data_IF_195783411074
#
_entry.id   IF_195783411074
#
_cell.length_a   1.000
_cell.length_b   1.000
_cell.length_c   1.000
_cell.angle_alpha   90.00
_cell.angle_beta   90.00
_cell.angle_gamma   90.00
#
_symmetry.space_group_name_H-M   'P 1'
#
loop_
_entity.id
_entity.type
_entity.pdbx_description
1 polymer ?
#
# COMPACT_ATOMS: atom_id res chain seq x y z
N UNK A 1 -15.09 23.84 10.19
CA UNK A 1 -14.08 23.44 10.42
C UNK A 1 -12.59 23.42 9.80
N UNK A 2 -12.01 24.40 11.27
CA UNK A 2 -10.47 25.24 10.60
C UNK A 2 -9.93 23.71 10.74
N UNK A 3 -8.56 23.48 9.65
CA UNK A 3 -7.77 22.68 9.98
C UNK A 3 -6.85 22.93 10.63
N UNK A 4 -6.46 22.35 12.06
CA UNK A 4 -5.08 23.39 12.66
C UNK A 4 -4.05 22.23 11.69
N UNK A 5 -2.86 23.05 11.19
CA UNK A 5 -1.41 22.76 10.61
C UNK A 5 -0.99 22.95 11.51
N UNK A 6 -0.65 21.82 12.79
CA UNK A 6 0.61 21.47 13.53
C UNK A 6 1.93 21.78 12.91
N UNK A 7 2.44 22.78 12.70
CA UNK A 7 3.61 23.32 12.25
C UNK A 7 4.78 23.41 13.71
N UNK A 8 4.26 22.00 14.09
CA UNK A 8 5.89 21.89 15.38
C UNK A 8 6.24 20.61 15.69
N UNK A 9 6.95 20.04 14.69
CA UNK A 9 7.45 18.76 14.81
C UNK A 9 9.30 18.98 15.44
N UNK A 10 9.73 19.59 16.68
CA UNK A 10 10.66 19.67 17.18
C UNK A 10 11.15 18.66 17.22
N UNK A 11 12.19 18.67 17.59
CA UNK A 11 13.43 17.15 17.50
C UNK A 11 13.15 16.22 18.62
N UNK A 12 12.22 15.06 18.34
CA UNK A 12 11.42 14.34 19.37
C UNK A 12 12.97 13.56 19.88
N UNK A 13 13.20 13.40 20.96
CA UNK A 13 14.56 12.60 21.44
C UNK A 13 13.82 11.12 21.36
N UNK A 14 14.38 10.41 20.30
CA UNK A 14 14.35 9.23 20.37
C UNK A 14 15.31 7.95 20.59
N UNK A 15 15.34 8.42 21.97
CA UNK A 15 16.57 7.08 22.64
C UNK A 15 15.90 6.16 23.35
N UNK A 16 16.29 4.90 23.74
CA UNK A 16 15.81 4.02 24.32
C UNK A 16 15.37 4.26 25.26
N UNK A 17 16.15 4.76 26.43
CA UNK A 17 15.86 5.38 27.81
C UNK A 17 14.85 6.65 27.99
N UNK A 18 14.76 7.51 26.80
CA UNK A 18 13.95 8.53 26.96
C UNK A 18 12.29 8.01 26.10
N UNK A 19 12.72 7.11 25.15
CA UNK A 19 11.24 6.29 25.11
C UNK A 19 10.76 5.38 26.14
N UNK A 20 12.02 4.72 27.11
CA UNK A 20 11.06 4.64 28.15
C UNK A 20 10.43 5.30 29.25
N UNK A 21 10.64 6.15 29.27
CA UNK A 21 10.34 7.20 29.84
C UNK A 21 8.79 7.65 29.48
N UNK A 22 8.58 7.59 27.90
CA UNK A 22 7.40 7.98 27.63
C UNK A 22 6.41 7.20 27.88
N UNK A 23 6.88 5.41 27.90
CA UNK A 23 5.80 4.47 27.94
C UNK A 23 5.36 4.61 29.32
N UNK A 24 5.65 5.24 30.49
CA UNK A 24 5.90 4.79 31.84
C UNK A 24 4.43 6.04 32.07
N UNK A 25 5.12 6.94 31.04
CA UNK A 25 3.94 8.38 31.18
C UNK A 25 2.80 7.59 30.20
N UNK A 26 2.54 7.52 29.51
CA UNK A 26 1.46 6.29 28.88
C UNK A 26 0.80 6.06 29.39
N UNK A 27 1.33 4.77 30.04
CA UNK A 27 1.06 3.86 30.86
C UNK A 27 0.24 4.27 32.16
N UNK A 28 0.82 5.23 32.87
CA UNK A 28 0.03 6.66 33.61
C UNK A 28 -1.24 7.09 33.07
N UNK A 29 -1.13 7.48 32.12
CA UNK A 29 -2.65 7.49 31.43
C UNK A 29 -3.74 6.52 30.34
N UNK A 30 -3.66 5.48 30.94
CA UNK A 30 -3.95 4.15 30.74
C UNK A 30 -3.62 3.14 29.33
N UNK A 31 -2.77 3.51 28.81
CA UNK A 31 -2.17 2.70 27.92
C UNK A 31 -1.69 1.82 27.85
N UNK A 32 -1.90 0.28 27.03
CA UNK A 32 -1.83 -1.10 28.01
C UNK A 32 -1.33 -1.51 26.85
N UNK A 33 -1.50 -3.04 27.20
CA UNK A 33 -0.61 -3.94 26.31
C UNK A 33 -1.57 -4.12 24.39
N UNK A 34 -2.72 -3.83 24.56
CA UNK A 34 -3.93 -3.73 23.42
C UNK A 34 -3.27 -2.65 22.64
N UNK A 35 -3.51 -1.60 23.79
CA UNK A 35 -2.76 -0.10 22.68
C UNK A 35 -1.39 -0.45 21.82
N UNK A 36 -0.48 -1.17 22.30
CA UNK A 36 0.72 -1.45 22.13
C UNK A 36 0.90 -2.34 20.65
N UNK A 37 -0.19 -3.56 20.58
CA UNK A 37 -0.58 -4.43 19.91
C UNK A 37 -0.73 -3.22 18.75
N UNK A 38 -1.77 -2.71 19.01
CA UNK A 38 -2.25 -1.63 17.48
C UNK A 38 -1.25 -1.11 17.05
N UNK A 39 -0.55 -0.38 17.41
CA UNK A 39 0.84 -0.02 16.82
C UNK A 39 1.94 -0.60 16.26
N UNK A 40 2.34 -1.80 17.26
CA UNK A 40 3.21 -2.72 16.82
C UNK A 40 2.87 -3.42 15.39
N UNK A 41 1.77 -3.76 15.08
CA UNK A 41 1.51 -5.03 14.21
C UNK A 41 1.06 -4.26 13.38
N UNK A 42 1.61 -4.55 11.85
CA UNK A 42 1.40 -3.78 10.03
C UNK A 42 0.33 -4.95 9.91
N UNK A 43 -0.96 -5.22 10.32
CA UNK A 43 -1.90 -5.99 9.85
C UNK A 43 -1.73 -7.17 10.48
N UNK A 44 -3.07 -7.87 11.12
CA UNK A 44 -3.24 -9.36 11.53
C UNK A 44 -2.30 -10.81 11.85
N UNK A 45 -1.32 -10.37 11.49
CA UNK A 45 -0.08 -11.41 12.07
C UNK A 45 0.36 -11.11 13.06
N UNK A 46 0.21 -12.11 14.56
CA UNK A 46 0.80 -12.19 15.77
C UNK A 46 2.08 -13.02 15.56
N UNK A 47 2.81 -12.25 15.72
CA UNK A 47 4.41 -12.36 15.49
C UNK A 47 4.70 -12.94 17.65
N UNK A 48 5.32 -13.40 18.06
CA UNK A 48 5.59 -14.62 18.84
C UNK A 48 6.06 -13.65 20.13
N UNK A 49 6.39 -12.22 19.97
CA UNK A 49 6.97 -11.44 20.97
C UNK A 49 6.08 -9.89 21.04
N UNK A 50 5.18 -9.93 20.91
CA UNK A 50 4.56 -8.40 20.38
C UNK A 50 4.03 -7.21 21.65
N UNK A 51 4.48 -7.96 22.85
CA UNK A 51 4.17 -7.24 24.09
C UNK A 51 4.82 -6.47 24.69
N UNK A 52 4.10 -4.90 24.86
CA UNK A 52 4.55 -3.98 25.71
C UNK A 52 5.91 -4.42 26.80
N UNK A 53 5.45 -5.23 27.35
CA UNK A 53 6.73 -5.64 28.14
C UNK A 53 7.89 -6.05 27.46
N UNK A 54 7.66 -6.88 26.33
CA UNK A 54 9.18 -7.21 25.77
C UNK A 54 9.66 -6.71 24.77
N UNK A 55 8.80 -5.49 24.55
CA UNK A 55 9.63 -3.99 23.70
C UNK A 55 10.59 -3.45 24.87
N UNK A 56 10.16 -3.23 26.38
CA UNK A 56 10.27 -2.15 27.52
C UNK A 56 11.55 -3.21 28.22
N UNK A 57 11.64 -4.67 27.46
CA UNK A 57 13.03 -5.23 28.31
C UNK A 57 14.14 -5.62 26.72
N UNK A 58 13.49 -5.25 25.31
CA UNK A 58 14.43 -5.01 24.21
C UNK A 58 14.94 -3.28 24.68
N UNK A 59 14.06 -2.49 24.99
CA UNK A 59 14.85 -0.95 25.01
C UNK A 59 15.95 -0.77 26.34
N UNK A 60 15.59 -2.03 27.59
CA UNK A 60 16.66 -1.76 28.36
C UNK A 60 18.25 -2.87 27.83
N UNK A 61 18.14 -3.26 27.57
CA UNK A 61 18.85 -4.00 26.58
C UNK A 61 19.96 -3.17 25.41
N UNK A 62 19.06 -2.37 24.79
CA UNK A 62 20.30 -1.44 23.90
C UNK A 62 20.27 -0.11 24.15
N UNK A 63 21.98 0.13 23.71
CA UNK A 63 22.13 1.65 24.28
C UNK A 63 21.92 2.69 23.30
N UNK A 64 21.63 2.01 21.88
CA UNK A 64 20.41 2.83 20.76
C UNK A 64 19.68 2.28 19.60
N UNK A 65 18.96 2.97 19.15
CA UNK A 65 18.92 2.28 18.09
C UNK A 65 18.97 2.55 16.89
N UNK A 66 19.11 1.29 15.93
CA UNK A 66 19.22 1.03 14.64
C UNK A 66 18.26 2.16 13.94
N UNK A 67 18.78 3.69 12.94
CA UNK A 67 17.41 4.54 12.22
C UNK A 67 16.91 3.61 11.28
N UNK A 68 15.50 3.69 11.07
CA UNK A 68 14.89 3.18 10.72
C UNK A 68 14.40 1.61 10.85
N UNK A 69 14.79 1.29 11.74
CA UNK A 69 14.72 0.09 12.42
C UNK A 69 13.02 -0.29 12.36
N UNK A 70 12.84 -1.74 12.99
CA UNK A 70 11.11 -1.61 13.26
C UNK A 70 11.17 -1.25 14.62
N UNK A 71 12.29 -1.20 15.35
CA UNK A 71 11.91 -0.96 17.29
C UNK A 71 12.15 0.92 17.26
N UNK A 72 13.22 1.51 15.99
CA UNK A 72 13.10 2.90 15.95
C UNK A 72 11.53 3.84 15.35
N UNK A 73 11.01 2.84 14.35
CA UNK A 73 9.74 3.49 13.85
C UNK A 73 8.50 2.97 15.00
N UNK A 74 8.85 2.13 15.66
CA UNK A 74 7.27 1.94 16.89
C UNK A 74 7.73 3.03 17.88
N UNK A 75 8.95 3.46 18.32
CA UNK A 75 9.47 4.37 19.01
C UNK A 75 9.01 5.75 19.14
N UNK A 76 9.23 5.98 17.53
CA UNK A 76 8.38 7.36 16.87
C UNK A 76 6.82 7.26 17.26
N UNK A 77 6.64 5.87 17.01
CA UNK A 77 4.82 5.90 17.28
C UNK A 77 4.41 6.49 18.16
N UNK A 78 5.14 5.18 19.65
CA UNK A 78 4.78 5.74 21.29
C UNK A 78 4.86 7.06 21.44
N UNK A 79 6.30 7.85 20.94
CA UNK A 79 6.14 9.31 21.39
C UNK A 79 5.03 10.25 20.99
N UNK A 80 4.60 9.53 20.10
CA UNK A 80 3.43 10.38 18.82
C UNK A 80 2.62 9.89 19.59
N UNK A 81 1.73 8.90 20.17
CA UNK A 81 0.68 8.49 20.96
C UNK A 81 0.74 9.55 22.47
N UNK A 82 1.59 9.64 23.09
CA UNK A 82 1.77 10.66 24.21
C UNK A 82 1.66 11.77 23.92
N UNK A 83 2.08 12.67 22.72
CA UNK A 83 1.96 13.90 22.77
C UNK A 83 0.37 14.21 21.93
N UNK A 84 0.02 12.92 21.32
CA UNK A 84 -1.36 13.37 21.21
C UNK A 84 -2.64 13.32 22.53
N UNK A 85 -1.86 11.86 23.21
CA UNK A 85 -2.76 11.93 24.63
C UNK A 85 -2.44 13.40 25.49
N UNK A 86 -1.20 13.44 25.56
CA UNK A 86 -1.18 15.33 26.21
C UNK A 86 -2.17 16.47 25.61
N UNK A 87 -2.76 16.13 24.18
CA UNK A 87 -3.09 17.08 23.62
C UNK A 87 -4.88 17.17 24.06
N UNK A 88 -5.28 16.35 24.34
CA UNK A 88 -6.84 15.53 24.70
C UNK A 88 -6.82 16.11 26.20
N UNK A 89 -8.20 17.30 26.00
CA UNK A 89 -8.92 17.77 26.89
C UNK A 89 -10.15 17.12 27.21
N UNK A 90 -9.87 15.70 28.65
CA UNK A 90 -10.77 15.21 28.61
C UNK A 90 -10.84 13.83 28.89
N UNK A 91 -11.65 12.55 28.55
CA UNK A 91 -11.61 11.69 28.13
C UNK A 91 -9.95 10.81 27.37
N UNK A 92 -9.13 10.36 27.46
CA UNK A 92 -8.42 9.93 26.30
C UNK A 92 -8.74 8.24 25.90
N UNK A 93 -9.10 8.34 24.53
CA UNK A 93 -9.37 7.35 23.90
C UNK A 93 -8.05 6.47 23.25
N UNK A 94 -7.31 6.05 23.28
CA UNK A 94 -6.24 5.05 22.78
C UNK A 94 -6.71 4.65 21.73
N UNK A 95 -7.82 3.79 21.68
CA UNK A 95 -7.91 3.51 19.85
C UNK A 95 -8.09 4.45 18.95
N UNK A 96 -8.18 5.87 19.51
CA UNK A 96 -8.47 6.84 18.44
C UNK A 96 -6.99 7.21 18.01
N UNK A 97 -6.38 7.30 19.28
CA UNK A 97 -5.09 8.16 18.93
C UNK A 97 -4.27 7.19 18.04
N UNK A 98 -4.11 5.88 18.66
CA UNK A 98 -3.40 5.09 17.79
C UNK A 98 -3.90 4.53 16.33
N UNK A 99 -5.31 4.77 15.82
CA UNK A 99 -5.50 4.60 14.70
C UNK A 99 -4.81 5.72 13.83
N UNK A 100 -4.84 6.83 14.91
CA UNK A 100 -4.50 8.66 14.20
C UNK A 100 -2.74 8.27 14.09
N UNK A 101 -2.15 7.52 14.88
CA UNK A 101 -0.40 7.61 14.74
C UNK A 101 -0.73 6.58 14.01
N UNK A 102 -1.23 5.62 13.39
CA UNK A 102 -0.65 4.28 12.26
C UNK A 102 -1.57 5.45 10.90
N UNK A 103 -2.05 6.29 10.73
CA UNK A 103 -2.62 6.67 9.65
C UNK A 103 -1.80 8.19 9.19
N UNK A 104 -1.09 9.17 9.93
CA UNK A 104 -0.15 10.28 10.10
C UNK A 104 1.24 9.31 9.60
N UNK A 105 1.57 8.30 10.81
CA UNK A 105 2.38 7.86 9.92
C UNK A 105 2.71 7.44 8.35
N UNK A 106 1.37 6.38 8.00
CA UNK A 106 1.22 6.46 6.17
C UNK A 106 1.42 8.06 5.92
N UNK A 107 0.54 8.70 5.96
CA UNK A 107 0.59 9.94 5.88
C UNK A 107 1.90 10.63 5.66
N UNK A 108 2.21 10.70 6.70
CA UNK A 108 4.07 11.67 7.21
C UNK A 108 4.88 10.64 5.88
N UNK A 109 5.14 9.02 5.73
CA UNK A 109 5.67 8.61 4.51
C UNK A 109 5.38 9.19 3.33
N UNK A 110 3.81 9.37 3.18
CA UNK A 110 3.16 10.05 1.61
C UNK A 110 3.56 11.81 2.19
N UNK A 111 3.83 12.48 2.73
CA UNK A 111 3.98 13.92 2.86
C UNK A 111 5.45 14.30 2.19
N UNK A 112 6.21 13.50 3.07
CA UNK A 112 7.74 13.67 2.70
C UNK A 112 8.40 12.89 1.60
N UNK A 113 7.54 12.57 0.67
CA UNK A 113 7.98 12.01 -0.74
C UNK A 113 6.37 12.54 -1.67
N UNK A 114 6.63 13.96 -1.13
CA UNK A 114 5.79 14.89 -2.19
C UNK A 114 6.90 15.57 -3.22
N UNK A 115 8.11 14.67 -3.00
CA UNK A 115 8.84 15.22 -4.36
C UNK A 115 8.61 13.73 -5.19
N UNK A 116 7.61 13.76 -6.13
CA UNK A 116 7.90 12.64 -6.92
C UNK A 116 7.38 11.03 -6.49
N UNK A 117 6.11 10.19 -6.35
CA UNK A 117 5.95 9.30 -6.68
C UNK A 117 5.50 8.83 -7.86
N UNK A 118 5.93 8.65 -8.41
CA UNK A 118 5.91 8.43 -10.24
C UNK A 118 4.63 6.95 -9.78
N UNK A 119 3.67 7.90 -9.68
CA UNK A 119 2.41 6.76 -10.02
C UNK A 119 2.29 5.52 -9.34
N UNK A 120 1.77 5.01 -7.95
CA UNK A 120 1.84 3.67 -7.23
C UNK A 120 -0.38 3.64 -7.47
N UNK A 121 -0.83 2.40 -8.35
CA UNK A 121 -1.81 2.52 -8.42
C UNK A 121 -1.95 1.19 -9.05
N UNK A 122 -3.18 0.95 -9.42
CA UNK A 122 -3.73 -0.37 -10.21
C UNK A 122 -3.82 0.48 -11.45
N UNK A 123 -3.76 -0.58 -12.86
CA UNK A 123 -3.84 -0.08 -14.11
C UNK A 123 -4.42 -1.74 -14.98
N UNK A 124 -4.75 -1.22 -16.21
CA UNK A 124 -4.94 -2.41 -17.29
C UNK A 124 -4.15 -2.53 -18.62
N UNK A 125 -3.96 -3.30 -19.15
CA UNK A 125 -3.25 -3.99 -20.64
C UNK A 125 -4.03 -4.20 -21.20
N UNK A 126 -3.99 -3.52 -22.62
CA UNK A 126 -4.55 -4.56 -23.24
C UNK A 126 -3.43 -4.46 -24.71
N UNK A 127 -3.42 -5.26 -25.55
CA UNK A 127 -2.56 -5.79 -26.89
C UNK A 127 -3.22 -5.31 -28.15
N UNK A 128 -2.27 -5.20 -29.20
CA UNK A 128 -2.67 -5.04 -30.43
C UNK A 128 -2.01 -5.81 -31.15
N UNK A 129 -0.95 -6.69 -30.65
CA UNK A 129 -0.61 -7.90 -31.40
C UNK A 129 -1.91 -8.91 -32.02
N UNK A 130 -2.31 -9.60 -33.25
CA UNK A 130 -2.67 -10.16 -33.61
C UNK A 130 -2.02 -12.06 -33.11
N UNK A 131 -0.64 -12.23 -33.50
CA UNK A 131 -0.30 -13.44 -33.26
C UNK A 131 0.47 -13.74 -31.94
N UNK A 132 0.04 -14.62 -31.04
CA UNK A 132 0.09 -14.62 -29.73
C UNK A 132 1.52 -14.50 -29.19
N UNK A 133 2.16 -13.51 -28.19
CA UNK A 133 3.82 -13.35 -27.95
C UNK A 133 3.72 -14.07 -25.88
N UNK A 134 4.46 -14.45 -25.96
CA UNK A 134 4.82 -14.60 -24.49
C UNK A 134 4.90 -14.10 -23.73
N UNK A 135 4.04 -14.02 -22.66
CA UNK A 135 4.02 -13.23 -21.51
C UNK A 135 5.30 -12.63 -20.70
N UNK A 136 5.98 -13.62 -21.10
CA UNK A 136 7.66 -13.03 -20.47
C UNK A 136 7.91 -13.21 -21.35
N UNK A 137 8.24 -12.61 -22.76
CA UNK A 137 9.12 -13.09 -24.19
C UNK A 137 10.82 -11.81 -23.80
N UNK A 138 10.75 -11.50 -22.38
CA UNK A 138 11.95 -10.68 -22.69
C UNK A 138 13.09 -11.59 -21.47
N UNK A 139 12.38 -12.95 -20.91
CA UNK A 139 13.04 -14.12 -20.04
C UNK A 139 13.10 -15.30 -20.81
N UNK A 140 14.49 -15.33 -21.58
CA UNK A 140 14.45 -16.66 -22.50
C UNK A 140 14.67 -18.15 -21.68
N UNK A 141 14.55 -17.97 -20.50
CA UNK A 141 14.55 -19.45 -20.00
C UNK A 141 13.16 -19.59 -19.42
N UNK A 142 12.13 -18.60 -19.49
CA UNK A 142 10.49 -19.12 -19.47
C UNK A 142 9.96 -18.67 -20.50
N UNK A 143 10.37 -18.19 -21.35
CA UNK A 143 9.26 -17.33 -22.64
C UNK A 143 8.59 -18.64 -23.32
N UNK A 144 9.50 -19.92 -23.00
CA UNK A 144 8.85 -21.24 -24.05
C UNK A 144 7.86 -21.60 -23.10
N UNK A 145 8.04 -21.61 -21.86
CA UNK A 145 6.87 -21.84 -21.26
C UNK A 145 5.38 -21.05 -20.32
N UNK A 146 5.68 -20.15 -20.44
CA UNK A 146 4.94 -19.08 -19.83
C UNK A 146 3.60 -19.04 -21.26
N UNK A 147 2.87 -18.30 -20.53
CA UNK A 147 1.39 -17.95 -21.57
C UNK A 147 1.43 -17.88 -22.27
N UNK A 148 0.66 -17.49 -23.41
CA UNK A 148 1.11 -16.47 -24.88
C UNK A 148 -0.56 -15.76 -24.90
N UNK A 149 -0.50 -14.61 -24.86
CA UNK A 149 -1.20 -13.48 -25.30
C UNK A 149 -0.96 -12.50 -26.28
N UNK A 150 -2.06 -12.60 -26.69
CA UNK A 150 -2.89 -11.40 -27.60
C UNK A 150 -3.76 -9.98 -27.89
N UNK A 151 -4.37 -9.90 -28.78
CA UNK A 151 -5.09 -8.66 -28.59
C UNK A 151 -6.48 -9.29 -27.96
N UNK A 152 -6.82 -10.57 -28.03
CA UNK A 152 -7.70 -10.91 -27.20
C UNK A 152 -7.91 -10.90 -25.64
N UNK A 153 -6.61 -10.44 -24.88
CA UNK A 153 -6.35 -11.15 -23.61
C UNK A 153 -6.31 -9.05 -23.04
N UNK A 154 -6.64 -9.58 -21.73
CA UNK A 154 -6.23 -8.27 -20.82
C UNK A 154 -5.63 -8.53 -19.81
N UNK A 155 -5.01 -7.90 -19.62
CA UNK A 155 -3.88 -8.09 -18.25
C UNK A 155 -4.53 -6.81 -16.90
N UNK A 156 -4.84 -7.31 -15.94
CA UNK A 156 -5.53 -6.12 -14.34
C UNK A 156 -4.03 -6.26 -13.92
N UNK A 157 -3.46 -5.56 -13.31
CA UNK A 157 -2.20 -5.59 -12.03
C UNK A 157 -2.02 -4.30 -11.50
N UNK A 158 -1.02 -4.11 -10.41
CA UNK A 158 -1.01 -3.25 -9.29
C UNK A 158 0.37 -2.73 -9.96
N UNK A 159 1.52 -1.56 -9.73
CA UNK A 159 2.69 -0.98 -9.21
C UNK A 159 2.70 -0.03 -8.49
N UNK A 160 4.05 -0.27 -7.63
CA UNK A 160 4.16 0.71 -7.08
C UNK A 160 5.37 2.14 -7.58
N UNK A 161 5.03 1.72 -8.72
CA UNK A 161 5.71 2.76 -10.11
C UNK A 161 5.30 2.35 -11.09
N UNK A 162 3.87 2.79 -12.00
CA UNK A 162 3.61 2.77 -13.44
C UNK A 162 4.29 3.15 -14.03
N UNK A 163 4.98 3.96 -14.00
CA UNK A 163 5.81 4.49 -15.44
C UNK A 163 6.85 3.41 -15.37
N UNK A 164 7.45 2.72 -14.78
CA UNK A 164 8.18 2.34 -14.92
C UNK A 164 7.90 0.77 -15.26
N UNK A 165 6.51 0.25 -14.83
CA UNK A 165 6.21 -0.89 -15.21
C UNK A 165 5.63 -0.92 -16.72
N UNK A 166 4.68 0.25 -17.44
CA UNK A 166 4.55 0.31 -18.59
C UNK A 166 5.63 0.59 -19.65
N UNK A 167 7.25 0.76 -19.18
CA UNK A 167 8.44 0.51 -19.79
C UNK A 167 9.06 -1.06 -19.92
N UNK A 168 8.27 -2.12 -18.74
CA UNK A 168 8.48 -3.45 -18.83
C UNK A 168 7.81 -3.73 -19.52
N UNK A 169 6.41 -3.29 -20.03
CA UNK A 169 5.26 -4.12 -21.17
C UNK A 169 5.98 -3.82 -22.45
N UNK A 170 6.50 -2.23 -22.15
CA UNK A 170 6.78 -1.98 -23.57
C UNK A 170 8.15 -3.04 -24.46
N UNK A 171 9.00 -2.99 -23.24
CA UNK A 171 10.03 -4.01 -23.66
C UNK A 171 9.60 -5.42 -23.72
N UNK A 172 8.62 -6.37 -23.70
CA UNK A 172 8.35 -7.13 -23.49
C UNK A 172 7.57 -7.38 -24.81
N UNK A 173 6.77 -6.74 -24.83
CA UNK A 173 5.49 -6.98 -26.44
C UNK A 173 5.77 -6.08 -27.25
N UNK A 174 6.74 -4.90 -27.16
CA UNK A 174 6.88 -4.11 -28.15
C UNK A 174 5.75 -2.66 -27.86
N UNK A 175 6.21 -1.59 -27.98
CA UNK A 175 5.32 -0.17 -27.25
C UNK A 175 4.34 -0.21 -28.44
N UNK A 176 4.32 -0.58 -29.19
CA UNK A 176 3.36 -0.58 -30.30
C UNK A 176 2.26 -1.23 -30.23
N UNK A 177 2.67 -2.63 -29.58
CA UNK A 177 1.87 -3.55 -29.16
C UNK A 177 0.77 -3.28 -27.93
N UNK A 178 1.27 -2.30 -26.89
CA UNK A 178 0.59 -2.15 -25.52
C UNK A 178 0.20 -0.82 -25.22
N UNK A 179 -1.47 -1.13 -24.67
CA UNK A 179 -1.91 0.03 -24.53
C UNK A 179 -2.30 -0.06 -23.16
N UNK A 180 -1.55 1.32 -22.19
CA UNK A 180 -0.98 0.52 -20.91
C UNK A 180 -2.11 1.49 -20.33
N UNK A 181 -3.06 1.27 -19.10
CA UNK A 181 -4.15 2.65 -18.80
C UNK A 181 -3.64 2.29 -17.04
N UNK A 182 -3.21 3.27 -16.55
CA UNK A 182 -3.38 3.37 -15.53
C UNK A 182 -4.92 3.72 -15.14
N UNK A 183 -5.55 2.87 -13.73
CA UNK A 183 -7.09 3.65 -13.42
C UNK A 183 -7.03 4.02 -11.86
N UNK A 184 -6.53 3.96 -11.55
CA UNK A 184 -6.55 4.46 -9.74
C UNK A 184 -4.92 4.56 -9.48
N UNK A 185 -4.89 5.89 -8.48
CA UNK A 185 -3.82 5.97 -7.66
C UNK A 185 -4.28 5.87 -6.32
N UNK A 186 -3.00 4.56 -5.98
CA UNK A 186 -3.77 4.02 -4.31
C UNK A 186 -2.30 3.81 -3.69
N UNK A 187 -2.36 4.49 -1.97
CA UNK A 187 -1.39 3.65 -1.30
C UNK A 187 -1.90 2.34 -1.09
N UNK A 188 -2.81 2.10 -0.65
CA UNK A 188 -3.16 0.38 -0.16
C UNK A 188 -3.18 -0.67 -1.45
N UNK A 189 -2.72 -0.43 -2.34
CA UNK A 189 -2.59 -1.58 -3.70
C UNK A 189 -3.42 -3.15 -3.51
N UNK A 190 -2.62 -3.64 -2.35
CA UNK A 190 -2.54 -5.02 -2.06
C UNK A 190 -3.92 -5.19 -1.77
N UNK A 191 -4.31 -4.49 -1.08
CA UNK A 191 -5.97 -4.74 -0.61
C UNK A 191 -7.05 -4.94 -1.85
N UNK A 192 -6.87 -3.61 -2.56
CA UNK A 192 -7.54 -3.81 -3.31
C UNK A 192 -7.47 -4.45 -4.95
N UNK A 193 -6.00 -5.16 -5.06
CA UNK A 193 -5.54 -6.03 -6.36
C UNK A 193 -6.15 -7.34 -5.78
N UNK A 194 -6.15 -7.76 -4.39
CA UNK A 194 -6.94 -9.12 -4.15
C UNK A 194 -8.20 -9.29 -4.00
N UNK A 195 -8.72 -8.45 -3.79
CA UNK A 195 -10.34 -7.70 -4.01
C UNK A 195 -11.14 -8.12 -5.49
N UNK A 196 -10.37 -7.44 -6.41
CA UNK A 196 -10.54 -7.11 -7.95
C UNK A 196 -10.28 -8.56 -8.35
N UNK A 197 -8.90 -9.04 -8.39
CA UNK A 197 -8.66 -10.83 -8.75
C UNK A 197 -9.60 -11.59 -8.26
N UNK A 198 -10.26 -11.44 -6.85
CA UNK A 198 -11.47 -12.27 -6.44
C UNK A 198 -12.61 -12.05 -7.38
N UNK A 199 -13.25 -11.21 -7.80
CA UNK A 199 -13.90 -10.50 -8.55
C UNK A 199 -13.99 -10.82 -10.41
N UNK A 200 -12.75 -10.96 -10.72
CA UNK A 200 -12.37 -11.58 -11.98
C UNK A 200 -12.00 -13.15 -12.36
N UNK A 201 -11.67 -14.01 -10.95
CA UNK A 201 -11.45 -15.13 -11.15
C UNK A 201 -12.15 -16.01 -12.19
N UNK A 202 -13.04 -15.62 -12.51
CA UNK A 202 -13.75 -16.37 -13.92
C UNK A 202 -12.88 -16.37 -15.36
N UNK A 203 -12.32 -15.07 -15.14
CA UNK A 203 -11.71 -14.66 -16.80
C UNK A 203 -10.64 -15.36 -16.70
N UNK A 204 -10.05 -15.30 -15.26
CA UNK A 204 -8.41 -16.01 -14.89
C UNK A 204 -7.75 -16.56 -15.98
N UNK A 205 -7.03 -16.89 -17.07
CA UNK A 205 -6.08 -18.10 -17.77
C UNK A 205 -5.34 -18.89 -16.46
N UNK A 206 -5.28 -20.32 -17.07
CA UNK A 206 -4.63 -20.57 -15.84
C UNK A 206 -2.98 -20.41 -16.83
N UNK A 207 -2.29 -20.57 -16.01
CA UNK A 207 -0.36 -21.18 -16.37
C UNK A 207 -0.34 -22.49 -16.54
N UNK A 208 0.76 -23.02 -17.76
CA UNK A 208 1.34 -24.12 -17.60
C UNK A 208 1.56 -25.11 -16.66
N UNK A 209 1.42 -24.29 -15.44
CA UNK A 209 2.13 -24.47 -13.91
C UNK A 209 0.84 -24.94 -13.22
N UNK A 210 -0.43 -24.57 -13.44
CA UNK A 210 -1.72 -24.65 -12.89
C UNK A 210 -2.05 -23.81 -12.10
N UNK A 211 -1.31 -22.46 -12.40
CA UNK A 211 -1.97 -21.08 -11.57
C UNK A 211 -2.61 -20.23 -11.98
N UNK A 212 -3.81 -20.10 -11.21
CA UNK A 212 -4.50 -18.55 -12.31
C UNK A 212 -3.66 -17.04 -12.49
N UNK A 213 -3.59 -16.99 -13.27
CA UNK A 213 -2.68 -15.55 -14.06
C UNK A 213 -3.62 -14.67 -14.03
N UNK A 214 -2.62 -13.04 -13.66
CA UNK A 214 -3.45 -11.93 -14.29
C UNK A 214 -3.98 -11.79 -15.40
N UNK A 215 -3.44 -12.41 -16.62
CA UNK A 215 -4.13 -11.98 -17.95
C UNK A 215 -5.78 -12.84 -17.78
N UNK A 216 -6.38 -12.77 -18.63
CA UNK A 216 -7.29 -12.18 -18.81
C UNK A 216 -8.26 -12.57 -19.85
N UNK A 217 -9.54 -13.11 -19.87
CA UNK A 217 -9.83 -13.82 -21.60
C UNK A 217 -11.43 -13.61 -21.71
N UNK A 218 -12.23 -13.16 -22.50
CA UNK A 218 -13.77 -12.49 -22.47
C UNK A 218 -13.63 -11.96 -21.26
N UNK A 219 -13.28 -11.09 -21.16
CA UNK A 219 -13.44 -9.93 -20.31
C UNK A 219 -13.01 -8.37 -21.30
N UNK A 220 -13.65 -7.53 -21.41
CA UNK A 220 -12.89 -5.92 -21.94
C UNK A 220 -12.19 -5.16 -21.25
N UNK A 221 -11.66 -4.35 -21.39
CA UNK A 221 -10.78 -3.00 -20.62
C UNK A 221 -11.72 -2.47 -20.04
N UNK A 222 -12.81 -2.06 -20.52
CA UNK A 222 -13.97 -1.28 -19.64
C UNK A 222 -15.01 -1.98 -18.32
N UNK A 223 -15.30 -3.26 -18.68
CA UNK A 223 -15.95 -4.52 -17.64
C UNK A 223 -14.76 -4.50 -16.86
N UNK A 224 -13.39 -4.52 -17.01
CA UNK A 224 -12.32 -4.63 -15.92
C UNK A 224 -12.47 -3.17 -15.10
N UNK A 225 -12.15 -2.31 -15.39
CA UNK A 225 -12.59 -1.24 -14.68
C UNK A 225 -13.50 -0.98 -13.93
N UNK A 226 -14.96 -1.34 -14.87
CA UNK A 226 -15.93 -1.17 -14.02
C UNK A 226 -15.83 -1.92 -12.54
N UNK A 227 -15.41 -3.08 -12.54
CA UNK A 227 -14.81 -4.35 -11.85
C UNK A 227 -14.27 -3.56 -10.27
N UNK A 228 -12.84 -2.98 -11.19
CA UNK A 228 -12.52 -2.63 -10.37
C UNK A 228 -13.00 -0.99 -9.14
N UNK A 229 -13.88 -0.57 -9.79
CA UNK A 229 -14.56 0.87 -9.26
C UNK A 229 -15.33 0.24 -8.48
N UNK A 230 -16.20 -1.32 -8.39
CA UNK A 230 -16.88 -2.17 -7.81
C UNK A 230 -16.35 -2.66 -6.18
N UNK A 231 -15.28 -2.75 -6.50
CA UNK A 231 -14.53 -3.45 -5.16
C UNK A 231 -13.90 -2.18 -4.27
N UNK A 232 -13.17 -1.07 -5.54
CA UNK A 232 -12.49 -0.14 -4.16
C UNK A 232 -14.23 0.88 -3.46
N UNK A 233 -14.69 0.83 -4.18
CA UNK A 233 -16.31 1.13 -3.21
C UNK A 233 -16.39 -0.01 -2.68
N UNK A 234 -16.64 -0.97 -2.31
CA UNK A 234 -16.79 -1.92 -1.27
C UNK A 234 -16.02 -2.36 -0.22
N UNK A 235 -14.67 -1.58 -0.93
CA UNK A 235 -13.61 -1.75 0.34
C UNK A 235 -13.57 -0.19 1.29
N UNK A 236 -14.23 0.61 0.42
CA UNK A 236 -14.36 1.92 1.82
C UNK A 236 -13.50 3.23 0.95
N UNK A 237 -12.78 2.74 -0.17
CA UNK A 237 -11.97 3.93 -1.08
C UNK A 237 -12.72 4.64 -1.66
N UNK A 238 -12.22 6.41 -1.24
CA UNK A 238 -12.68 7.01 -2.13
C UNK A 238 -11.52 7.24 -3.42
N UNK A 239 -12.24 7.33 -4.72
CA UNK A 239 -11.21 7.36 -5.73
C UNK A 239 -12.03 8.31 -6.40
N UNK A 240 -10.75 9.32 -7.12
CA UNK A 240 -11.00 10.18 -8.12
C UNK A 240 -10.86 8.68 -9.45
N UNK A 241 -11.80 9.00 -10.55
CA UNK A 241 -11.17 8.23 -11.87
C UNK A 241 -10.79 8.62 -12.71
N UNK A 242 -9.26 8.29 -12.99
CA UNK A 242 -8.76 9.08 -13.92
C UNK A 242 -9.12 9.41 -15.37
N UNK A 243 -9.91 8.44 -15.54
CA UNK A 243 -11.04 8.33 -17.08
C UNK A 243 -12.02 9.11 -17.39
N UNK A 244 -12.46 10.15 -16.20
CA UNK A 244 -13.17 11.20 -16.56
C UNK A 244 -12.94 12.74 -16.56
N UNK A 245 -11.36 12.65 -16.41
CA UNK A 245 -10.52 14.00 -16.79
C UNK A 245 -10.42 13.94 -18.49
N UNK A 246 -9.89 13.00 -18.78
CA UNK A 246 -9.30 13.43 -20.25
C UNK A 246 -10.55 13.67 -21.08
N UNK A 247 -11.90 13.70 -20.89
CA UNK A 247 -13.30 13.57 -22.15
C UNK A 247 -13.65 15.20 -21.94
N UNK A 248 -12.81 16.38 -20.93
CA UNK A 248 -13.57 17.51 -20.83
C UNK A 248 -11.99 18.53 -21.45
N UNK A 249 -10.97 17.85 -21.91
CA UNK A 249 -9.31 18.34 -22.47
C UNK A 249 -9.51 18.42 -23.76
N UNK A 250 -10.18 18.18 -24.90
CA UNK A 250 -10.51 18.56 -26.17
C UNK A 250 -11.10 19.44 -26.65
N UNK A 251 -11.55 20.60 -26.80
CA UNK A 251 -11.88 21.82 -27.76
C UNK A 251 -10.59 22.39 -28.47
#
# INVERSE_FOLDING_TARGET
>A
MQGFQISGYEDMDITPKSVLSKIKELEHLGFNDDHFQFIHHWGNLKGKDSSLESHKAYLKSVRSYQVASNNFKIAEKLAKCLTLAKSVEGDINFADICNQVNGILQNKQHSNRSRLNPERGLYVVTLNNQHPISANADDKRIAHIAIKVNRENCKFGKAVNLSNRRKNYYKTFGEENVNFQPVVLLSEIDIAEKEVLRRLKQFRQVSPSGNLTEWLHGINSGQIIEVINEALVGLGFQHDNFLAKEKDGKR
#
